data_IF_441070036361
#
_entry.id   IF_441070036361
#
_cell.length_a   1.000
_cell.length_b   1.000
_cell.length_c   1.000
_cell.angle_alpha   90.00
_cell.angle_beta   90.00
_cell.angle_gamma   90.00
#
_symmetry.space_group_name_H-M   'P 1'
#
loop_
_entity.id
_entity.type
_entity.pdbx_description
1 polymer ?
#
# COMPACT_ATOMS: atom_id res chain seq x y z
N UNK A 1 -9.52 57.70 -35.22
CA UNK A 1 -9.89 56.62 -33.88
C UNK A 1 -9.09 55.72 -33.34
N UNK A 2 -8.40 54.88 -33.10
CA UNK A 2 -7.85 53.58 -32.93
C UNK A 2 -8.64 52.56 -32.27
N UNK A 3 -9.08 51.28 -32.59
CA UNK A 3 -9.75 50.43 -32.04
C UNK A 3 -9.05 49.70 -31.06
N UNK A 4 -10.00 49.10 -30.20
CA UNK A 4 -9.39 48.62 -28.54
C UNK A 4 -8.89 47.28 -28.57
N UNK A 5 -7.81 46.91 -28.33
CA UNK A 5 -6.81 45.71 -28.16
C UNK A 5 -8.01 44.55 -27.39
N UNK A 6 -8.28 43.45 -28.14
CA UNK A 6 -9.04 42.26 -27.62
C UNK A 6 -8.09 41.62 -26.58
N UNK A 7 -8.60 41.36 -25.19
CA UNK A 7 -8.62 40.65 -24.00
C UNK A 7 -8.36 39.34 -24.28
N UNK A 8 -7.53 38.48 -24.68
CA UNK A 8 -7.34 37.04 -24.73
C UNK A 8 -7.94 36.55 -23.57
N UNK A 9 -8.58 35.01 -23.80
CA UNK A 9 -9.05 34.32 -23.13
C UNK A 9 -7.98 33.62 -22.66
N UNK A 10 -8.35 33.47 -21.71
CA UNK A 10 -6.97 32.41 -20.65
C UNK A 10 -7.76 31.04 -20.67
N UNK A 11 -7.18 30.22 -21.63
CA UNK A 11 -7.75 28.69 -21.95
C UNK A 11 -7.30 27.75 -20.70
N UNK A 12 -8.11 28.14 -20.00
CA UNK A 12 -8.31 27.09 -18.49
C UNK A 12 -7.90 25.78 -18.86
N UNK A 13 -7.16 25.14 -19.15
CA UNK A 13 -6.44 23.98 -19.03
C UNK A 13 -7.39 23.08 -18.57
N UNK A 14 -8.41 22.17 -18.75
CA UNK A 14 -9.37 21.27 -17.95
C UNK A 14 -8.58 20.17 -16.76
N UNK A 15 -8.62 20.82 -15.64
CA UNK A 15 -8.36 19.87 -14.62
C UNK A 15 -9.18 18.60 -14.32
N UNK A 16 -8.26 17.63 -14.69
CA UNK A 16 -8.10 15.78 -14.38
C UNK A 16 -9.25 16.13 -12.95
N UNK A 17 -10.60 15.85 -13.34
CA UNK A 17 -11.26 15.22 -12.70
C UNK A 17 -11.13 14.11 -12.35
N UNK A 18 -9.81 13.72 -11.09
CA UNK A 18 -9.56 12.70 -10.20
C UNK A 18 -11.35 11.77 -9.57
N UNK A 19 -11.48 10.76 -10.35
CA UNK A 19 -12.10 10.04 -10.06
C UNK A 19 -11.55 9.30 -9.08
N UNK A 20 -12.76 9.46 -8.03
CA UNK A 20 -11.54 8.90 -6.44
C UNK A 20 -12.55 7.58 -6.26
N UNK A 21 -13.86 7.08 -6.86
CA UNK A 21 -14.63 6.05 -6.40
C UNK A 21 -14.66 5.41 -7.72
N UNK A 22 -14.98 4.04 -7.36
CA UNK A 22 -15.72 3.51 -9.11
C UNK A 22 -16.91 3.72 -9.05
N UNK A 23 -17.75 3.25 -10.01
CA UNK A 23 -19.23 3.59 -10.31
C UNK A 23 -20.02 2.98 -9.11
N UNK A 24 -19.09 2.00 -8.89
CA UNK A 24 -20.13 1.10 -7.74
C UNK A 24 -19.85 1.28 -6.06
N UNK A 25 -19.14 2.76 -6.30
CA UNK A 25 -18.54 3.02 -4.92
C UNK A 25 -17.39 2.59 -3.70
N UNK A 26 -16.77 1.60 -4.81
CA UNK A 26 -15.37 0.87 -4.14
C UNK A 26 -14.33 2.22 -4.21
N UNK A 27 -13.59 2.64 -3.26
CA UNK A 27 -12.18 3.49 -3.67
C UNK A 27 -11.74 2.92 -4.01
N UNK A 28 -10.92 3.87 -4.58
CA UNK A 28 -9.41 3.50 -5.54
C UNK A 28 -8.09 3.58 -4.94
N UNK A 29 -7.27 3.14 -5.49
CA UNK A 29 -5.97 3.23 -4.78
C UNK A 29 -5.34 4.23 -5.39
N UNK A 30 -5.13 5.09 -4.91
CA UNK A 30 -3.62 6.37 -6.09
C UNK A 30 -3.27 7.65 -5.21
N UNK A 31 -2.11 7.54 -6.15
CA UNK A 31 -0.78 8.16 -5.58
C UNK A 31 -0.63 9.14 -6.44
N UNK A 32 -1.38 10.63 -6.44
CA UNK A 32 -0.88 11.56 -7.87
C UNK A 32 0.81 12.23 -6.60
N UNK A 33 0.72 12.10 -5.59
CA UNK A 33 1.53 13.01 -5.20
C UNK A 33 2.89 12.36 -5.56
N UNK A 34 2.82 10.87 -6.38
CA UNK A 34 3.85 10.03 -6.31
C UNK A 34 5.54 9.51 -5.34
N UNK A 35 4.48 9.53 -4.07
CA UNK A 35 5.29 9.50 -2.45
C UNK A 35 5.60 8.16 -2.77
N UNK A 36 6.67 8.35 -2.04
CA UNK A 36 7.06 6.66 -1.51
C UNK A 36 5.54 5.88 -0.47
N UNK A 37 5.50 5.05 -0.24
CA UNK A 37 5.19 4.81 1.21
C UNK A 37 5.57 3.05 1.13
N UNK A 38 5.20 2.99 2.47
CA UNK A 38 5.18 1.55 2.67
C UNK A 38 4.02 1.09 4.15
N UNK A 39 3.11 0.28 3.38
CA UNK A 39 2.25 -0.41 4.32
C UNK A 39 2.23 -1.42 4.81
N UNK A 40 2.32 -1.61 5.63
CA UNK A 40 1.78 -2.89 6.72
C UNK A 40 0.55 -3.31 7.23
N UNK A 41 0.28 -4.38 7.22
CA UNK A 41 -1.06 -5.39 7.50
C UNK A 41 -0.74 -6.19 8.44
N UNK A 42 -0.86 -5.65 9.69
CA UNK A 42 -0.81 -6.35 10.77
C UNK A 42 -1.99 -7.17 11.31
N UNK A 43 -1.96 -8.01 12.28
CA UNK A 43 -3.49 -8.77 12.65
C UNK A 43 -4.45 -7.91 13.23
N UNK A 44 -3.61 -6.81 14.33
CA UNK A 44 -4.63 -5.63 14.81
C UNK A 44 -4.34 -4.60 14.16
N UNK A 45 -4.01 -3.96 13.74
CA UNK A 45 -3.93 -2.28 13.22
C UNK A 45 -3.26 -2.63 11.58
N UNK A 46 -3.44 -1.54 10.86
CA UNK A 46 -2.63 -1.29 9.24
C UNK A 46 -1.97 0.00 10.08
N UNK A 47 -0.81 -0.03 9.29
CA UNK A 47 0.80 0.65 9.14
C UNK A 47 1.03 1.48 8.02
N UNK A 48 0.65 3.09 8.00
CA UNK A 48 0.85 3.75 6.51
C UNK A 48 2.21 4.33 6.43
N UNK A 49 3.34 4.38 6.07
CA UNK A 49 4.42 4.75 6.34
C UNK A 49 4.75 6.37 5.03
N UNK A 50 4.38 7.27 5.62
CA UNK A 50 4.28 8.09 4.10
C UNK A 50 5.39 8.55 3.89
N UNK A 51 6.29 8.75 2.92
CA UNK A 51 7.82 9.57 2.64
C UNK A 51 7.51 11.17 2.17
N UNK A 52 7.16 12.09 3.13
CA UNK A 52 6.79 13.19 2.80
C UNK A 52 8.33 13.70 2.56
N UNK A 53 7.82 15.24 1.95
CA UNK A 53 9.39 16.03 1.98
C UNK A 53 9.24 16.76 3.05
N UNK A 54 10.54 16.47 3.41
CA UNK A 54 10.64 17.57 4.59
C UNK A 54 10.78 18.99 5.51
N UNK A 55 10.87 19.90 4.38
CA UNK A 55 10.29 20.84 4.37
C UNK A 55 8.97 21.26 3.63
N UNK A 56 8.17 20.53 3.78
CA UNK A 56 7.21 20.36 3.62
C UNK A 56 6.39 20.89 4.80
N UNK A 57 5.08 22.17 5.10
CA UNK A 57 4.57 22.61 6.51
C UNK A 57 3.20 21.48 6.59
N UNK A 58 3.40 21.70 7.50
CA UNK A 58 2.17 20.50 8.10
C UNK A 58 0.83 20.81 7.73
N UNK A 59 0.68 21.84 7.92
CA UNK A 59 -0.79 22.79 7.31
C UNK A 59 -0.89 22.87 5.70
N UNK A 60 0.14 22.07 4.59
CA UNK A 60 0.22 21.65 3.56
C UNK A 60 -0.46 19.95 3.48
N UNK A 61 -0.93 19.63 4.63
CA UNK A 61 -0.91 17.93 5.10
C UNK A 61 -2.85 18.39 5.20
N UNK A 62 -3.32 17.22 4.50
CA UNK A 62 -4.98 16.61 5.18
C UNK A 62 -4.89 15.42 5.39
N UNK A 63 -4.80 14.95 6.41
CA UNK A 63 -5.33 13.18 6.27
C UNK A 63 -6.84 13.48 7.07
N UNK A 64 -7.19 12.29 6.25
CA UNK A 64 -8.46 11.82 6.31
C UNK A 64 -8.96 10.00 6.29
N UNK A 65 -9.18 10.19 7.57
CA UNK A 65 -9.45 7.77 7.95
C UNK A 65 -10.52 8.02 7.99
N UNK A 66 -11.06 7.48 6.59
CA UNK A 66 -12.48 6.46 6.71
C UNK A 66 -12.23 4.81 6.78
N UNK A 67 -13.10 4.38 7.60
CA UNK A 67 -13.27 3.28 7.52
C UNK A 67 -12.66 2.13 6.63
N UNK A 68 -13.20 2.46 5.37
CA UNK A 68 -12.75 1.30 4.15
C UNK A 68 -11.70 2.15 3.17
N UNK A 69 -11.09 3.24 3.57
CA UNK A 69 -9.82 3.57 2.78
C UNK A 69 -9.42 5.12 4.03
N UNK A 70 -8.11 5.71 3.68
CA UNK A 70 -7.59 6.46 3.50
C UNK A 70 -7.41 7.59 2.28
N UNK A 71 -7.36 8.29 3.06
CA UNK A 71 -7.02 9.88 2.15
C UNK A 71 -6.26 10.90 2.92
N UNK A 72 -4.67 11.29 1.78
CA UNK A 72 -3.40 12.02 2.74
C UNK A 72 -3.72 13.08 1.27
N UNK A 73 -3.74 14.21 1.56
CA UNK A 73 -3.73 15.47 0.25
C UNK A 73 -2.41 16.18 0.94
N UNK A 74 -1.89 15.88 -0.49
CA UNK A 74 -0.79 16.75 0.22
C UNK A 74 -0.26 18.17 -0.84
N UNK A 75 -0.23 19.08 -0.29
CA UNK A 75 -0.12 20.02 -1.39
C UNK A 75 -0.68 20.31 -2.59
N UNK A 76 -2.10 19.72 -2.74
CA UNK A 76 -3.34 19.52 -3.53
C UNK A 76 -3.21 18.29 -3.88
N UNK A 77 -2.24 17.35 -3.89
CA UNK A 77 -2.02 16.34 -4.57
C UNK A 77 -2.57 15.01 -3.62
N UNK A 78 -3.48 14.27 -3.85
CA UNK A 78 -4.46 13.38 -2.98
C UNK A 78 -3.88 11.96 -3.18
N UNK A 79 -3.17 11.19 -2.45
CA UNK A 79 -2.97 9.96 -1.72
C UNK A 79 -4.51 9.24 -1.29
N UNK A 80 -4.35 8.32 -2.14
CA UNK A 80 -5.76 7.19 -1.13
C UNK A 80 -5.79 5.92 -1.35
N UNK A 81 -5.65 5.69 -0.25
CA UNK A 81 -5.43 3.67 -0.47
C UNK A 81 -6.63 3.44 0.03
N UNK A 82 -7.12 2.38 -0.70
CA UNK A 82 -8.40 1.35 -0.08
C UNK A 82 -8.27 0.43 0.37
N UNK A 83 -8.84 0.54 1.99
CA UNK A 83 -8.25 -0.76 2.96
C UNK A 83 -8.99 -1.68 2.84
N UNK A 84 -8.70 -3.55 2.81
CA UNK A 84 -9.55 -4.50 3.06
C UNK A 84 -10.43 -4.53 3.95
N UNK A 85 -9.87 -4.41 5.50
CA UNK A 85 -10.87 -4.21 6.71
C UNK A 85 -11.24 -3.01 6.78
N UNK A 86 -12.21 -3.32 7.64
CA UNK A 86 -12.40 -1.61 8.46
C UNK A 86 -11.81 -1.46 9.17
N UNK A 87 -11.72 0.01 9.53
CA UNK A 87 -10.47 0.72 10.70
C UNK A 87 -11.36 1.47 11.71
N UNK A 88 -11.03 1.61 13.06
CA UNK A 88 -11.49 2.11 14.02
C UNK A 88 -10.67 3.53 13.28
N UNK A 89 -12.30 4.73 12.88
CA UNK A 89 -11.20 5.66 12.56
C UNK A 89 -10.77 6.55 14.22
N UNK A 90 -11.54 6.29 15.26
CA UNK A 90 -11.17 7.05 16.52
C UNK A 90 -10.38 6.88 17.35
N UNK A 91 -9.91 5.67 17.16
CA UNK A 91 -8.29 5.39 18.01
C UNK A 91 -7.16 5.32 17.03
N UNK A 92 -7.14 5.81 15.44
CA UNK A 92 -6.26 5.72 14.97
C UNK A 92 -5.62 7.42 14.94
N UNK A 93 -4.19 7.15 14.75
CA UNK A 93 -3.00 8.06 15.11
C UNK A 93 -2.41 8.25 13.80
N UNK A 94 -1.95 9.95 13.85
CA UNK A 94 -0.78 10.09 12.71
C UNK A 94 0.15 10.69 13.18
N UNK A 95 1.68 10.37 12.98
CA UNK A 95 2.50 11.22 13.67
C UNK A 95 3.33 11.50 12.49
N UNK A 96 4.04 12.54 12.35
CA UNK A 96 5.08 13.28 11.50
C UNK A 96 6.27 13.83 11.84
N UNK A 97 7.57 12.77 11.22
CA UNK A 97 8.92 13.38 12.01
C UNK A 97 9.23 14.50 10.84
N UNK A 98 9.07 15.75 10.95
CA UNK A 98 10.30 17.28 10.74
C UNK A 98 11.21 16.68 10.38
N UNK A 99 12.12 16.27 11.17
CA UNK A 99 13.34 15.75 10.55
C UNK A 99 14.04 14.47 9.54
N UNK A 100 13.04 13.80 9.28
CA UNK A 100 13.30 12.63 8.21
C UNK A 100 12.14 12.77 7.16
N UNK A 101 10.71 13.81 7.63
CA UNK A 101 10.15 13.95 6.13
C UNK A 101 8.71 12.66 6.86
N UNK A 102 9.01 11.92 7.47
CA UNK A 102 8.26 10.54 7.50
C UNK A 102 6.76 10.58 7.64
N UNK A 103 5.81 10.38 7.74
CA UNK A 103 4.45 10.25 8.20
C UNK A 103 4.03 9.22 8.29
N UNK A 104 3.93 8.60 10.06
CA UNK A 104 3.53 7.49 10.16
C UNK A 104 1.98 7.49 10.83
N UNK A 105 0.64 6.63 9.71
CA UNK A 105 -0.11 6.75 10.23
C UNK A 105 -0.65 4.78 10.89
N UNK A 106 -1.26 5.09 11.86
CA UNK A 106 -1.28 3.82 12.79
C UNK A 106 -2.79 3.60 12.93
N UNK A 107 -3.70 2.97 12.06
CA UNK A 107 -4.77 2.50 12.22
C UNK A 107 -5.14 1.20 12.37
N UNK A 108 -5.78 1.17 14.10
CA UNK A 108 -6.47 -0.11 14.60
C UNK A 108 -7.77 -0.75 13.47
N UNK A 109 -7.34 -1.96 13.57
CA UNK A 109 -8.64 -2.97 13.00
C UNK A 109 -9.90 -2.82 13.26
N UNK A 110 -11.22 -2.87 13.36
CA UNK A 110 -12.31 -2.92 13.91
C UNK A 110 -12.41 -4.05 14.09
N UNK A 111 -12.09 -5.42 13.47
CA UNK A 111 -12.10 -7.22 13.53
C UNK A 111 -10.93 -7.38 13.68
N UNK A 112 -9.95 -7.50 14.55
CA UNK A 112 -8.85 -8.43 14.57
C UNK A 112 -9.11 -9.71 13.96
N UNK A 113 -10.54 -10.47 14.61
CA UNK A 113 -10.22 -11.63 14.68
C UNK A 113 -10.69 -11.89 13.02
N UNK A 114 -10.81 -11.49 12.07
CA UNK A 114 -11.46 -11.71 10.76
C UNK A 114 -10.16 -11.90 10.17
N UNK A 115 -9.20 -13.12 10.00
CA UNK A 115 -7.79 -13.51 9.61
C UNK A 115 -8.56 -13.75 7.95
N UNK A 116 -8.45 -12.69 7.20
CA UNK A 116 -8.53 -12.89 5.89
C UNK A 116 -6.95 -13.16 5.34
N UNK A 117 -7.09 -14.91 5.11
CA UNK A 117 -5.85 -15.34 4.50
C UNK A 117 -6.11 -15.29 2.94
N UNK A 118 -5.47 -13.97 2.53
CA UNK A 118 -5.14 -13.77 1.25
C UNK A 118 -3.95 -14.34 1.26
N UNK A 119 -3.38 -15.78 0.63
CA UNK A 119 -2.78 -16.91 -0.06
C UNK A 119 -2.10 -15.40 -0.49
N UNK A 120 -0.41 -15.45 -0.43
CA UNK A 120 -0.06 -14.57 -1.00
C UNK A 120 -0.01 -15.02 -2.58
N UNK A 121 -0.95 -14.14 -3.34
CA UNK A 121 0.07 -14.60 -5.01
C UNK A 121 1.26 -14.80 -5.26
N UNK A 122 1.76 -15.58 -5.14
CA UNK A 122 3.39 -15.82 -5.36
C UNK A 122 2.92 -16.00 -7.30
N UNK A 123 4.03 -14.89 -7.38
CA UNK A 123 4.39 -14.12 -8.49
C UNK A 123 4.99 -15.44 -9.45
N UNK A 124 4.16 -15.89 -10.34
CA UNK A 124 3.84 -17.04 -10.95
C UNK A 124 4.09 -16.97 -12.29
N UNK A 125 5.60 -15.98 -12.41
CA UNK A 125 6.45 -15.99 -13.77
C UNK A 125 6.70 -16.85 -13.83
N UNK A 126 6.61 -17.91 -14.12
CA UNK A 126 6.73 -19.09 -15.21
C UNK A 126 6.84 -18.34 -16.49
N UNK A 127 7.75 -18.01 -17.19
CA UNK A 127 8.15 -17.90 -18.76
C UNK A 127 7.73 -19.48 -18.94
N UNK A 128 6.39 -19.41 -20.23
CA UNK A 128 6.04 -20.60 -21.08
C UNK A 128 6.27 -20.60 -22.43
N UNK A 129 7.97 -20.87 -22.11
CA UNK A 129 8.90 -21.29 -23.32
C UNK A 129 8.72 -22.88 -23.45
N UNK A 130 8.09 -23.13 -24.40
CA UNK A 130 8.40 -24.87 -24.85
C UNK A 130 9.08 -26.07 -24.29
N UNK A 131 7.81 -27.41 -24.26
CA UNK A 131 7.79 -28.34 -24.71
C UNK A 131 8.92 -29.38 -23.60
N UNK A 132 8.47 -30.25 -23.09
CA UNK A 132 9.54 -31.23 -22.46
C UNK A 132 8.73 -31.69 -21.03
N UNK A 133 7.72 -33.01 -21.73
CA UNK A 133 6.82 -34.00 -21.02
C UNK A 133 7.84 -34.88 -19.91
N UNK A 134 7.77 -34.84 -18.69
CA UNK A 134 8.38 -35.40 -17.35
C UNK A 134 7.26 -35.51 -16.55
N UNK A 135 6.34 -36.81 -16.45
CA UNK A 135 5.13 -37.60 -15.33
C UNK A 135 5.96 -37.18 -14.05
N UNK A 136 5.76 -35.97 -12.89
CA UNK A 136 6.56 -36.55 -11.78
C UNK A 136 5.42 -37.27 -10.85
N UNK A 137 5.73 -38.52 -10.67
CA UNK A 137 5.19 -39.77 -9.69
C UNK A 137 6.12 -39.70 -8.56
N UNK A 138 5.73 -39.19 -7.19
CA UNK A 138 5.97 -39.68 -5.67
C UNK A 138 5.40 -38.65 -4.90
N UNK A 139 4.70 -38.96 -3.84
CA UNK A 139 4.33 -38.61 -2.68
C UNK A 139 5.79 -38.69 -2.06
N UNK A 140 6.03 -37.28 -1.15
CA UNK A 140 7.29 -37.04 -0.59
C UNK A 140 7.01 -37.01 0.93
N UNK A 141 7.96 -38.04 1.73
CA UNK A 141 7.54 -38.25 2.91
C UNK A 141 8.36 -37.56 3.93
N UNK A 142 7.84 -36.38 4.41
CA UNK A 142 9.00 -35.71 5.35
C UNK A 142 9.77 -36.32 6.58
N UNK A 143 9.38 -37.55 6.81
CA UNK A 143 9.63 -37.95 8.56
C UNK A 143 11.33 -38.39 8.88
N UNK A 144 12.19 -38.01 7.80
CA UNK A 144 13.79 -38.38 7.98
C UNK A 144 14.64 -37.08 7.87
N UNK A 145 14.28 -36.28 8.27
CA UNK A 145 15.05 -34.51 8.51
C UNK A 145 15.41 -34.24 9.50
N UNK A 146 15.21 -35.42 10.83
CA UNK A 146 15.71 -34.75 11.69
C UNK A 146 16.69 -35.94 12.08
N UNK A 147 17.89 -36.51 12.03
CA UNK A 147 18.75 -37.46 12.96
C UNK A 147 20.01 -37.35 12.66
N UNK A 148 20.86 -36.96 12.53
CA UNK A 148 22.70 -37.03 12.98
C UNK A 148 23.09 -35.30 13.37
N UNK A 149 22.67 -35.50 15.05
CA UNK A 149 23.33 -35.39 15.80
C UNK A 149 24.12 -36.68 16.85
N UNK A 150 25.14 -36.83 16.67
CA UNK A 150 25.93 -37.58 17.98
C UNK A 150 27.09 -38.75 17.55
N UNK A 151 28.45 -38.31 17.86
CA UNK A 151 29.58 -39.07 18.00
C UNK A 151 29.48 -40.50 17.61
N UNK A 152 30.81 -41.43 17.41
CA UNK A 152 32.35 -41.22 17.98
C UNK A 152 33.21 -42.22 17.30
N UNK A 153 34.00 -41.43 17.36
CA UNK A 153 35.47 -42.31 17.15
C UNK A 153 35.88 -43.38 18.03
N UNK A 154 35.81 -44.52 17.23
CA UNK A 154 37.12 -45.32 18.00
C UNK A 154 37.09 -46.61 16.95
N UNK A 155 38.54 -46.91 17.14
CA UNK A 155 40.03 -47.62 16.80
C UNK A 155 39.22 -49.30 15.66
N UNK A 156 39.99 -48.80 14.87
CA UNK A 156 41.28 -50.29 14.09
C UNK A 156 42.12 -49.84 13.51
#
# INVERSE_FOLDING_TARGET
ERPGVGVGDGEKVPQRTLKLFADCGRPYSLNEAKIKFEFLDEDDRYELNLHIYKFLDTSCIEVDAQPNYIRATIKGKVFQLALKDEIKTDESTCKRSTTTGQMLIVMPKLNPQNITFSEPEVYSKVRRDAAGKTDLKGTVDYKNIIKQGGKSAEIN
#
